data_IF_070705638110
#
_entry.id   IF_070705638110
#
_cell.length_a   1.000
_cell.length_b   1.000
_cell.length_c   1.000
_cell.angle_alpha   90.00
_cell.angle_beta   90.00
_cell.angle_gamma   90.00
#
_symmetry.space_group_name_H-M   'P 1'
#
loop_
_entity.id
_entity.type
_entity.pdbx_description
1 polymer ?
#
# COMPACT_ATOMS: atom_id res chain seq x y z
N UNK A 1 -10.41 -13.60 31.06
CA UNK A 1 -9.89 -11.83 31.29
C UNK A 1 -10.38 -12.43 29.60
N UNK A 2 -11.10 -11.60 28.51
CA UNK A 2 -11.16 -11.48 27.53
C UNK A 2 -9.89 -10.25 26.83
N UNK A 3 -8.72 -10.76 26.17
CA UNK A 3 -7.32 -10.05 25.39
C UNK A 3 -7.98 -8.61 24.46
N UNK A 4 -7.62 -7.74 25.10
CA UNK A 4 -7.97 -6.72 23.39
C UNK A 4 -6.55 -6.16 22.60
N UNK A 5 -6.37 -6.88 21.44
CA UNK A 5 -5.09 -6.07 20.79
C UNK A 5 -5.55 -5.22 19.74
N UNK A 6 -4.72 -4.34 20.10
CA UNK A 6 -5.03 -2.99 19.17
C UNK A 6 -3.52 -3.58 18.11
N UNK A 7 -4.86 -3.60 16.86
CA UNK A 7 -3.65 -3.72 15.11
C UNK A 7 -4.01 -2.54 14.18
N UNK A 8 -2.72 -1.60 14.14
CA UNK A 8 -2.37 -0.51 12.90
C UNK A 8 -2.96 -0.82 11.64
N UNK A 9 -3.85 -0.11 11.33
CA UNK A 9 -4.39 -0.81 9.74
C UNK A 9 -4.10 0.86 8.88
N UNK A 10 -4.01 0.95 7.56
CA UNK A 10 -4.30 2.51 7.09
C UNK A 10 -6.51 2.65 7.37
N UNK A 11 -5.96 3.65 6.60
CA UNK A 11 -7.33 4.41 7.23
C UNK A 11 -8.45 4.00 5.83
N UNK A 12 -7.47 3.81 4.54
CA UNK A 12 -8.43 3.49 3.16
C UNK A 12 -7.61 2.90 2.42
N UNK A 13 -8.43 2.67 0.98
CA UNK A 13 -7.84 2.27 -0.04
C UNK A 13 -7.75 0.69 -0.19
N UNK A 14 -6.60 -0.31 -0.80
CA UNK A 14 -6.44 -1.10 -1.52
C UNK A 14 -6.02 -2.43 0.41
N UNK A 15 -5.37 -1.30 0.92
CA UNK A 15 -4.77 -2.48 1.86
C UNK A 15 -5.74 -2.67 2.76
N UNK A 16 -6.66 -1.60 3.21
CA UNK A 16 -7.22 -1.51 4.50
C UNK A 16 -8.92 -2.81 3.96
N UNK A 17 -9.17 -2.34 2.61
CA UNK A 17 -9.45 -3.45 2.18
C UNK A 17 -9.41 -4.92 2.13
N UNK A 18 -7.56 -5.34 2.17
CA UNK A 18 -7.21 -6.72 1.80
C UNK A 18 -7.28 -7.07 3.95
N UNK A 19 -7.13 -6.14 4.41
CA UNK A 19 -7.26 -6.59 5.92
C UNK A 19 -9.09 -6.79 5.99
N UNK A 20 -9.81 -6.22 6.04
CA UNK A 20 -11.34 -6.53 6.17
C UNK A 20 -11.71 -7.69 5.69
N UNK A 21 -11.18 -8.32 4.31
CA UNK A 21 -11.48 -8.91 3.48
C UNK A 21 -10.95 -10.25 4.00
N UNK A 22 -9.48 -10.59 4.85
CA UNK A 22 -9.21 -11.67 5.22
C UNK A 22 -9.48 -11.91 6.67
N UNK A 23 -10.41 -10.84 7.51
CA UNK A 23 -11.33 -10.97 8.63
C UNK A 23 -11.98 -11.67 8.27
N UNK A 24 -12.91 -10.88 7.20
CA UNK A 24 -14.33 -11.26 6.77
C UNK A 24 -14.08 -13.12 6.44
N UNK A 25 -13.31 -13.42 6.43
CA UNK A 25 -12.98 -14.94 6.06
C UNK A 25 -12.53 -16.10 7.14
N UNK A 26 -12.46 -15.55 8.11
CA UNK A 26 -11.46 -15.99 9.01
C UNK A 26 -12.72 -15.29 10.59
N UNK A 27 -13.15 -14.81 10.55
CA UNK A 27 -14.43 -14.31 11.65
C UNK A 27 -16.05 -14.29 10.98
N UNK A 28 -16.66 -14.25 11.87
CA UNK A 28 -18.21 -13.60 11.25
C UNK A 28 -18.45 -12.17 10.92
N UNK A 29 -17.37 -11.61 9.99
CA UNK A 29 -17.17 -10.09 10.40
C UNK A 29 -17.33 -9.65 8.71
N UNK A 30 -18.24 -10.52 7.66
CA UNK A 30 -18.29 -10.00 6.41
C UNK A 30 -19.22 -9.23 6.00
N UNK A 31 -20.38 -9.01 6.80
CA UNK A 31 -21.33 -7.92 6.70
C UNK A 31 -20.86 -6.47 7.11
N UNK A 32 -19.82 -6.23 8.18
CA UNK A 32 -18.89 -4.97 8.64
C UNK A 32 -17.70 -4.82 7.81
N UNK A 33 -17.26 -5.73 6.75
CA UNK A 33 -16.38 -5.66 6.25
C UNK A 33 -16.66 -5.11 5.04
N UNK A 34 -17.95 -5.48 4.38
CA UNK A 34 -18.83 -5.02 3.16
C UNK A 34 -19.67 -3.64 3.61
N UNK A 35 -19.75 -3.31 4.68
CA UNK A 35 -20.00 -2.01 4.91
C UNK A 35 -19.24 -0.82 5.18
N UNK A 36 -18.08 -0.95 5.80
CA UNK A 36 -16.91 -0.20 5.60
C UNK A 36 -16.32 0.08 4.16
N UNK A 37 -16.18 -0.83 3.79
CA UNK A 37 -15.62 -0.71 2.24
C UNK A 37 -16.99 -0.41 1.44
N UNK A 38 -17.65 -0.27 1.30
CA UNK A 38 -18.95 0.15 0.64
C UNK A 38 -18.92 1.86 1.03
N UNK A 39 -19.31 2.09 2.36
CA UNK A 39 -18.68 3.71 2.53
C UNK A 39 -17.86 4.29 2.68
N UNK A 40 -16.39 3.91 2.54
CA UNK A 40 -15.49 4.38 1.97
C UNK A 40 -15.03 4.34 0.71
N UNK A 41 -16.07 3.65 -0.45
CA UNK A 41 -15.81 3.71 -2.13
C UNK A 41 -17.01 4.37 -2.27
N UNK A 42 -18.12 4.56 -1.41
CA UNK A 42 -18.86 5.88 -1.71
C UNK A 42 -18.53 7.22 -1.09
N UNK A 43 -17.91 7.37 -0.60
CA UNK A 43 -17.01 8.67 -0.20
C UNK A 43 -15.94 8.96 -0.87
N UNK A 44 -15.50 8.07 -1.59
CA UNK A 44 -14.46 7.91 -2.82
C UNK A 44 -15.14 8.97 -3.94
N UNK A 45 -16.44 8.27 -4.24
CA UNK A 45 -16.76 8.63 -5.61
C UNK A 45 -17.47 10.02 -5.38
N UNK A 46 -17.95 10.65 -3.82
CA UNK A 46 -18.08 11.93 -3.61
C UNK A 46 -16.73 12.80 -3.70
N UNK A 47 -15.60 12.47 -3.21
CA UNK A 47 -14.38 13.26 -3.47
C UNK A 47 -13.83 13.46 -5.07
N UNK A 48 -14.38 12.28 -5.65
CA UNK A 48 -12.93 12.39 -6.84
C UNK A 48 -14.93 13.02 -7.94
N UNK A 49 -15.50 13.59 -7.72
CA UNK A 49 -16.86 14.44 -7.88
C UNK A 49 -17.56 13.41 -8.92
N UNK A 50 -17.28 11.90 -8.91
CA UNK A 50 -18.33 11.15 -9.45
C UNK A 50 -19.94 10.38 -9.25
N UNK A 51 -20.00 11.40 -7.78
CA UNK A 51 -21.21 11.25 -7.12
C UNK A 51 -21.74 12.84 -6.14
N UNK A 52 -22.90 13.38 -6.44
CA UNK A 52 -23.23 14.23 -5.65
C UNK A 52 -24.17 13.59 -4.50
N UNK A 53 -24.46 15.15 -3.13
CA UNK A 53 -25.31 14.68 -1.89
C UNK A 53 -25.37 15.92 -1.66
N UNK A 54 -26.65 16.07 -1.29
CA UNK A 54 -26.59 17.25 -0.83
C UNK A 54 -26.47 17.21 1.23
N UNK A 55 -26.28 16.38 1.37
CA UNK A 55 -25.99 16.32 3.01
C UNK A 55 -24.10 16.46 2.91
N UNK A 56 -23.40 17.47 3.81
CA UNK A 56 -22.51 17.82 3.90
C UNK A 56 -21.40 16.46 4.75
N UNK A 57 -20.28 17.35 5.05
CA UNK A 57 -19.64 15.87 5.52
C UNK A 57 -19.88 15.45 6.73
N UNK A 58 -20.21 16.58 7.57
CA UNK A 58 -20.01 16.01 9.37
C UNK A 58 -21.52 15.78 9.50
N UNK A 59 -22.86 16.06 8.87
CA UNK A 59 -23.94 14.80 8.46
C UNK A 59 -23.76 13.62 8.48
N UNK A 60 -22.81 13.29 7.06
CA UNK A 60 -22.44 12.29 6.78
C UNK A 60 -21.69 11.18 7.93
N UNK A 61 -20.99 12.00 8.58
CA UNK A 61 -20.39 10.88 9.34
C UNK A 61 -20.70 10.81 9.97
N UNK A 62 -21.89 11.68 11.00
CA UNK A 62 -22.36 11.19 12.12
C UNK A 62 -23.80 10.11 11.57
N UNK A 63 -24.18 10.39 10.32
CA UNK A 63 -24.67 9.13 9.48
C UNK A 63 -24.14 7.47 10.10
N UNK A 64 -22.90 7.72 9.87
CA UNK A 64 -21.86 6.35 9.60
C UNK A 64 -21.30 6.23 11.15
N UNK A 65 -21.52 6.70 12.14
CA UNK A 65 -20.97 6.31 13.07
C UNK A 65 -21.91 6.20 14.45
N UNK A 66 -21.52 5.53 15.71
CA UNK A 66 -22.78 4.55 16.54
C UNK A 66 -21.42 4.77 17.39
N UNK A 67 -21.31 5.86 18.34
CA UNK A 67 -20.52 6.03 19.70
C UNK A 67 -21.32 5.35 20.65
N UNK A 68 -22.39 4.68 21.05
CA UNK A 68 -22.32 3.65 21.58
C UNK A 68 -22.33 2.34 21.17
N UNK A 69 -21.94 1.91 20.28
CA UNK A 69 -21.93 0.74 19.93
C UNK A 69 -20.48 0.25 19.41
N UNK A 70 -19.32 0.18 20.35
CA UNK A 70 -17.72 -0.22 20.00
C UNK A 70 -17.63 -1.40 19.06
N UNK A 71 -18.71 -1.85 18.56
CA UNK A 71 -18.81 -3.62 17.84
C UNK A 71 -18.98 -3.06 16.43
N UNK A 72 -19.52 -0.87 16.32
CA UNK A 72 -19.67 -1.00 14.77
C UNK A 72 -18.52 -0.08 14.36
N UNK A 73 -18.49 0.42 13.24
CA UNK A 73 -17.11 0.84 12.33
C UNK A 73 -17.05 2.23 12.59
N UNK A 74 -16.49 3.09 13.17
CA UNK A 74 -15.99 4.04 13.39
C UNK A 74 -15.14 4.93 12.18
N UNK A 75 -15.69 6.39 11.95
CA UNK A 75 -14.94 7.18 11.33
C UNK A 75 -14.60 8.30 11.32
N UNK A 76 -13.94 8.95 10.89
CA UNK A 76 -12.90 10.35 11.17
C UNK A 76 -13.04 11.38 10.39
N UNK A 77 -12.59 12.54 10.40
CA UNK A 77 -12.36 13.31 9.07
C UNK A 77 -11.12 13.75 8.77
N UNK A 78 -10.26 12.98 7.52
CA UNK A 78 -8.55 13.58 7.13
C UNK A 78 -8.77 14.95 6.35
N UNK A 79 -8.12 15.31 6.63
CA UNK A 79 -8.01 16.74 5.96
C UNK A 79 -7.40 16.41 4.49
N UNK A 80 -7.74 17.58 3.44
CA UNK A 80 -7.74 17.07 2.06
C UNK A 80 -7.29 18.25 1.04
N UNK A 81 -6.28 18.44 0.68
CA UNK A 81 -5.44 19.31 -0.18
C UNK A 81 -6.09 19.52 -1.35
N UNK A 82 -7.17 18.70 -1.37
CA UNK A 82 -7.72 19.32 -3.48
C UNK A 82 -8.79 20.37 -2.93
N UNK A 83 -8.85 21.01 -4.03
CA UNK A 83 -9.63 22.45 -4.12
C UNK A 83 -11.02 22.09 -3.93
N UNK A 84 -11.50 23.01 -3.17
CA UNK A 84 -12.82 22.19 -2.72
C UNK A 84 -12.99 21.15 -2.00
N UNK A 85 -12.53 20.70 -1.20
CA UNK A 85 -12.45 18.83 -0.83
C UNK A 85 -11.86 19.39 0.54
N UNK A 86 -12.08 20.07 1.71
CA UNK A 86 -11.21 20.66 2.49
C UNK A 86 -11.16 19.44 3.43
N UNK A 87 -11.97 18.69 3.53
CA UNK A 87 -12.26 17.20 4.66
C UNK A 87 -12.77 16.00 3.63
N UNK A 88 -12.24 14.43 4.03
CA UNK A 88 -12.91 13.43 3.56
C UNK A 88 -13.17 12.79 4.95
N UNK A 89 -14.15 11.40 4.66
CA UNK A 89 -14.84 10.23 5.60
C UNK A 89 -13.17 9.78 5.86
N UNK A 90 -12.89 8.92 5.99
CA UNK A 90 -12.18 7.78 6.32
C UNK A 90 -12.26 7.04 7.67
N UNK A 91 -11.93 5.46 7.54
CA UNK A 91 -12.39 4.80 8.58
C UNK A 91 -10.83 5.17 10.03
N UNK A 92 -11.55 4.67 10.86
CA UNK A 92 -11.03 5.21 12.46
C UNK A 92 -11.18 3.81 13.20
N UNK A 93 -12.12 3.31 13.38
CA UNK A 93 -11.72 1.90 14.37
C UNK A 93 -13.20 1.18 13.97
N UNK A 94 -12.40 -0.22 14.51
CA UNK A 94 -13.33 -1.41 14.54
C UNK A 94 -13.17 -2.77 15.76
N UNK A 95 -14.13 -2.93 16.09
CA UNK A 95 -13.87 -3.93 17.48
C UNK A 95 -14.45 -5.22 16.25
N UNK A 96 -14.09 -6.02 16.90
CA UNK A 96 -14.34 -7.44 16.34
C UNK A 96 -14.42 -8.86 17.67
N UNK A 97 -14.82 -9.50 17.96
CA UNK A 97 -14.73 -10.55 18.66
C UNK A 97 -14.40 -12.08 18.26
N UNK A 98 -13.58 -12.59 18.68
CA UNK A 98 -12.62 -13.75 18.40
C UNK A 98 -12.80 -14.86 19.54
N UNK A 99 -13.79 -15.62 19.97
CA UNK A 99 -13.57 -15.94 21.19
C UNK A 99 -13.46 -15.46 22.46
N UNK A 100 -11.88 -15.31 22.94
CA UNK A 100 -11.74 -14.95 24.40
C UNK A 100 -10.86 -13.62 24.17
N UNK A 101 -10.48 -13.04 22.36
CA UNK A 101 -9.78 -12.42 21.62
C UNK A 101 -11.02 -11.26 21.51
N UNK A 102 -10.12 -10.01 21.74
CA UNK A 102 -11.14 -8.53 20.89
C UNK A 102 -10.05 -7.92 20.30
N UNK A 103 -9.92 -7.94 18.82
CA UNK A 103 -9.14 -7.11 17.61
C UNK A 103 -9.90 -6.15 17.75
N UNK A 104 -9.15 -5.02 17.71
CA UNK A 104 -9.42 -3.57 17.66
C UNK A 104 -8.21 -2.94 16.28
N UNK A 105 -8.82 -3.21 15.59
CA UNK A 105 -8.47 -2.30 14.02
C UNK A 105 -8.45 -0.92 14.64
N UNK A 106 -7.22 0.04 14.33
CA UNK A 106 -7.11 1.08 14.68
C UNK A 106 -6.78 1.73 13.33
N UNK A 107 -7.34 2.57 12.91
CA UNK A 107 -6.90 3.63 11.32
C UNK A 107 -5.51 4.52 11.94
N UNK A 108 -4.68 4.22 11.21
CA UNK A 108 -3.62 4.69 10.98
C UNK A 108 -3.20 5.88 9.47
N UNK A 109 -2.71 6.91 9.40
CA UNK A 109 -2.04 7.43 8.29
C UNK A 109 -1.05 6.53 7.27
N UNK A 110 -0.08 6.30 8.81
CA UNK A 110 1.34 5.85 8.57
C UNK A 110 1.27 5.06 9.74
N UNK A 111 0.52 3.13 9.32
CA UNK A 111 0.84 2.54 10.46
C UNK A 111 1.87 1.66 10.31
N UNK A 112 2.84 1.92 9.34
CA UNK A 112 4.43 1.25 9.80
C UNK A 112 4.83 2.31 11.15
N UNK A 113 4.86 3.76 10.49
CA UNK A 113 5.66 4.52 11.76
C UNK A 113 5.23 4.16 13.08
N UNK A 114 3.43 3.69 12.93
CA UNK A 114 3.12 3.32 14.91
C UNK A 114 3.82 2.22 15.22
N UNK A 115 3.85 1.36 14.37
CA UNK A 115 4.45 0.00 14.89
C UNK A 115 6.35 0.52 15.02
N UNK A 116 6.70 1.51 14.57
CA UNK A 116 8.46 1.84 15.02
C UNK A 116 8.71 2.89 16.47
N UNK A 117 7.44 3.24 16.52
CA UNK A 117 7.11 4.03 18.12
C UNK A 117 6.40 2.96 19.22
N UNK A 118 6.21 1.78 18.77
CA UNK A 118 5.72 0.99 19.81
C UNK A 118 4.47 1.53 20.14
N UNK A 119 3.34 1.95 19.33
CA UNK A 119 2.16 1.92 19.55
C UNK A 119 1.68 0.72 19.45
N UNK A 120 1.55 -0.23 18.71
CA UNK A 120 1.70 -1.42 18.48
C UNK A 120 2.10 -2.40 18.23
N UNK A 121 1.72 -3.42 19.03
CA UNK A 121 2.58 -4.93 18.13
C UNK A 121 2.40 -5.33 16.81
N UNK A 122 1.24 -5.21 16.58
CA UNK A 122 0.85 -5.61 15.16
C UNK A 122 0.66 -4.45 14.53
N UNK A 123 0.42 -4.40 13.21
CA UNK A 123 -0.03 -3.44 12.08
C UNK A 123 -0.02 -4.17 10.44
N UNK A 124 -0.52 -3.47 10.07
CA UNK A 124 -0.64 -3.35 7.91
C UNK A 124 -0.33 -2.22 7.38
N UNK A 125 0.64 -1.76 6.66
CA UNK A 125 0.74 -1.22 5.61
C UNK A 125 1.57 -1.92 4.24
N UNK A 126 1.41 -1.26 3.61
CA UNK A 126 1.71 -1.46 1.80
C UNK A 126 3.52 -1.66 2.11
N UNK A 127 3.70 -3.13 1.63
CA UNK A 127 5.28 -3.33 1.70
C UNK A 127 5.89 -2.46 0.89
N UNK A 128 5.31 -1.80 -0.30
CA UNK A 128 6.19 -0.52 -0.60
C UNK A 128 6.33 0.81 -0.31
N UNK A 129 5.76 1.10 0.83
CA UNK A 129 6.09 2.55 1.69
C UNK A 129 6.99 1.36 2.83
N UNK A 130 6.39 0.79 3.36
CA UNK A 130 7.70 -0.30 4.31
C UNK A 130 9.53 -0.21 3.37
N UNK A 131 9.74 -0.07 2.53
CA UNK A 131 10.71 -0.37 1.58
C UNK A 131 11.52 1.20 1.59
N UNK A 132 10.60 1.95 1.19
CA UNK A 132 10.16 3.92 1.19
C UNK A 132 11.40 4.07 2.04
N UNK A 133 10.97 3.71 3.26
CA UNK A 133 11.56 4.41 4.61
C UNK A 133 12.83 3.65 5.29
N UNK A 134 13.21 2.58 5.11
CA UNK A 134 14.03 1.70 5.98
C UNK A 134 14.73 0.63 5.30
N UNK A 135 14.55 0.39 3.67
CA UNK A 135 15.56 -0.69 3.40
C UNK A 135 16.92 0.14 2.75
N UNK A 136 18.20 -0.39 2.91
CA UNK A 136 18.95 -0.42 2.39
C UNK A 136 19.21 -0.34 1.06
N UNK A 137 19.89 0.78 0.57
CA UNK A 137 20.23 0.56 -0.89
C UNK A 137 21.47 -0.32 -1.19
N UNK A 138 21.79 -0.95 -1.70
CA UNK A 138 22.81 -1.84 -2.08
C UNK A 138 22.60 -1.93 -3.98
N UNK A 139 24.10 -2.05 -4.48
CA UNK A 139 24.15 -2.20 -5.49
C UNK A 139 23.51 -3.38 -6.17
N UNK A 140 23.51 -4.28 -5.93
CA UNK A 140 22.27 -5.41 -6.01
C UNK A 140 20.57 -5.36 -5.92
N UNK A 141 19.89 -5.93 -6.75
CA UNK A 141 18.76 -5.04 -7.10
C UNK A 141 17.75 -5.71 -6.14
N UNK A 142 16.95 -5.39 -5.41
CA UNK A 142 15.92 -6.17 -4.35
C UNK A 142 14.89 -6.99 -5.92
N UNK A 143 14.70 -7.87 -5.62
CA UNK A 143 13.94 -8.69 -6.58
C UNK A 143 12.48 -9.45 -6.10
N UNK A 144 12.13 -9.25 -4.49
CA UNK A 144 11.34 -9.59 -3.87
C UNK A 144 11.11 -9.14 -2.79
N UNK A 145 9.74 -9.06 -2.15
CA UNK A 145 9.44 -8.70 -0.53
C UNK A 145 9.76 -9.65 0.62
N UNK A 146 10.79 -10.54 -0.17
CA UNK A 146 10.87 -11.83 1.03
C UNK A 146 12.20 -11.38 1.35
N UNK A 147 12.77 -10.44 0.52
CA UNK A 147 14.65 -9.36 0.99
C UNK A 147 14.36 -8.52 1.93
N UNK A 148 13.21 -7.36 2.10
CA UNK A 148 12.54 -6.97 2.91
C UNK A 148 13.45 -6.90 4.58
N UNK A 149 13.21 -8.02 4.90
CA UNK A 149 13.85 -8.45 6.55
C UNK A 149 14.94 -8.25 6.64
N UNK A 150 15.96 -8.67 5.29
CA UNK A 150 17.29 -8.92 5.48
C UNK A 150 18.03 -7.33 5.20
N UNK A 151 17.36 -6.39 4.42
CA UNK A 151 17.62 -5.32 4.71
C UNK A 151 17.04 -4.26 5.49
N UNK A 152 16.35 -4.16 6.33
CA UNK A 152 15.87 -3.64 7.20
C UNK A 152 17.10 -3.84 8.16
N UNK A 153 17.77 -2.78 8.67
CA UNK A 153 19.09 -2.65 9.72
C UNK A 153 18.09 -2.35 11.54
N UNK A 154 18.41 -3.90 12.06
CA UNK A 154 17.98 -3.95 13.43
C UNK A 154 18.00 -2.33 14.13
N UNK A 155 19.04 -1.90 14.00
CA UNK A 155 19.14 -0.54 14.36
C UNK A 155 18.83 1.15 14.34
N UNK A 156 17.85 0.86 13.09
CA UNK A 156 16.50 1.59 12.66
C UNK A 156 15.38 1.20 12.97
N UNK A 157 15.18 0.24 13.35
CA UNK A 157 13.84 -0.17 13.70
C UNK A 157 13.20 -1.92 13.93
N UNK A 158 12.94 -1.94 15.26
CA UNK A 158 12.19 -3.35 15.86
C UNK A 158 11.34 -4.41 14.75
N UNK A 159 10.84 -3.34 13.97
CA UNK A 159 9.73 -3.60 12.97
C UNK A 159 9.87 -4.62 12.01
N UNK A 160 9.21 -5.81 11.60
CA UNK A 160 9.78 -6.77 10.73
C UNK A 160 8.57 -7.49 10.19
N UNK A 161 8.53 -7.84 8.78
CA UNK A 161 7.40 -8.16 8.17
C UNK A 161 7.07 -9.55 7.91
N UNK A 162 5.51 -9.90 8.30
CA UNK A 162 5.43 -11.32 8.38
C UNK A 162 4.61 -12.00 7.82
N UNK A 163 3.98 -11.72 6.78
CA UNK A 163 3.35 -12.50 5.92
C UNK A 163 2.97 -11.25 4.98
N UNK A 164 2.25 -11.53 3.42
CA UNK A 164 1.36 -10.49 2.57
C UNK A 164 0.25 -11.29 3.11
N UNK A 165 -0.92 -10.61 2.46
CA UNK A 165 -2.12 -10.99 2.32
C UNK A 165 -2.93 -11.24 0.79
N UNK A 166 -1.65 -11.57 -0.22
CA UNK A 166 -2.52 -11.40 -1.74
C UNK A 166 -3.09 -10.93 -2.32
N UNK A 167 -2.97 -9.43 -2.32
CA UNK A 167 -3.70 -8.69 -2.49
C UNK A 167 -2.51 -7.88 -3.70
N UNK A 168 -1.73 -8.78 -4.31
CA UNK A 168 -0.31 -8.05 -5.59
C UNK A 168 -0.88 -7.43 -6.33
N UNK A 169 -0.34 -6.52 -6.63
CA UNK A 169 0.05 -5.47 -7.63
C UNK A 169 1.48 -5.36 -7.97
N UNK A 170 1.81 -4.48 -8.91
CA UNK A 170 3.12 -4.48 -9.57
C UNK A 170 4.12 -2.87 -9.66
N UNK A 171 4.92 -2.41 -9.33
CA UNK A 171 5.28 -1.57 -9.69
C UNK A 171 6.16 -2.06 -11.20
N UNK A 172 5.98 -1.25 -12.15
CA UNK A 172 5.98 -2.15 -13.73
C UNK A 172 6.74 -0.83 -14.35
N UNK A 173 7.70 -1.32 -15.35
CA UNK A 173 8.57 -0.51 -16.29
C UNK A 173 6.88 -0.18 -17.29
N UNK A 174 6.88 1.10 -17.62
CA UNK A 174 6.66 1.19 -18.85
C UNK A 174 7.28 2.38 -19.54
N UNK A 175 6.94 2.43 -21.12
CA UNK A 175 7.93 2.80 -21.96
C UNK A 175 7.12 2.97 -22.91
N UNK A 176 7.43 4.29 -23.96
CA UNK A 176 7.11 4.67 -25.12
C UNK A 176 7.51 3.74 -26.28
N UNK A 177 6.74 3.01 -27.28
CA UNK A 177 6.92 1.95 -28.18
C UNK A 177 8.78 2.59 -29.18
N UNK A 178 8.79 3.61 -29.33
CA UNK A 178 9.91 4.48 -30.31
C UNK A 178 11.25 4.46 -28.90
N UNK A 179 11.05 5.00 -27.72
CA UNK A 179 12.03 5.05 -26.59
C UNK A 179 13.25 3.81 -26.87
N UNK A 180 11.77 2.65 -26.81
CA UNK A 180 12.17 1.21 -25.89
C UNK A 180 13.04 0.57 -27.78
N UNK A 181 12.75 1.12 -28.64
CA UNK A 181 12.82 0.29 -29.87
C UNK A 181 14.22 1.02 -30.67
N UNK A 182 14.55 2.02 -29.97
CA UNK A 182 15.89 2.81 -30.09
C UNK A 182 16.83 1.52 -29.81
N UNK A 183 17.00 1.02 -28.82
CA UNK A 183 17.40 -0.37 -28.29
C UNK A 183 17.74 -1.88 -29.28
N UNK A 184 16.78 -1.71 -30.36
CA UNK A 184 16.55 -2.71 -31.34
C UNK A 184 15.11 -3.61 -31.69
N UNK A 185 14.89 -3.95 -32.29
CA UNK A 185 13.52 -4.70 -32.51
C UNK A 185 13.57 -5.51 -31.30
N UNK A 186 12.34 -5.81 -31.10
CA UNK A 186 11.68 -6.63 -30.00
C UNK A 186 12.30 -6.37 -28.57
N UNK A 187 13.13 -5.26 -28.03
CA UNK A 187 13.04 -5.06 -27.07
C UNK A 187 12.05 -4.30 -26.51
N UNK A 188 11.54 -4.36 -25.13
CA UNK A 188 10.53 -4.48 -24.05
C UNK A 188 11.07 -3.93 -23.18
N UNK A 189 10.31 -2.10 -22.30
CA UNK A 189 10.93 -1.69 -20.97
C UNK A 189 11.05 -2.90 -19.59
N UNK A 190 12.44 -3.60 -19.62
CA UNK A 190 13.17 -3.91 -18.92
C UNK A 190 14.04 -3.73 -17.77
N UNK A 191 14.59 -4.41 -16.75
CA UNK A 191 15.99 -3.82 -16.09
C UNK A 191 17.17 -4.35 -17.23
N UNK A 192 17.23 -5.14 -18.38
CA UNK A 192 18.18 -5.38 -19.05
C UNK A 192 17.97 -3.95 -20.07
N UNK A 193 17.07 -3.45 -20.30
CA UNK A 193 17.24 -2.04 -21.11
C UNK A 193 17.44 -1.02 -20.32
N UNK A 194 17.24 -1.04 -19.27
CA UNK A 194 17.79 0.20 -18.22
C UNK A 194 19.35 0.27 -17.99
N UNK A 195 20.04 -1.01 -18.25
CA UNK A 195 21.54 -0.78 -17.57
C UNK A 195 22.19 -0.04 -19.04
N UNK A 196 21.75 0.04 -19.79
CA UNK A 196 22.48 0.73 -21.41
C UNK A 196 21.61 1.89 -21.32
N UNK A 197 20.54 2.61 -20.30
CA UNK A 197 19.73 3.28 -20.53
C UNK A 197 20.29 4.54 -20.58
N UNK A 198 20.89 5.60 -20.79
CA UNK A 198 21.40 7.18 -20.48
C UNK A 198 20.01 8.13 -20.86
N UNK A 199 19.01 8.20 -19.74
CA UNK A 199 18.14 9.17 -20.01
C UNK A 199 16.46 9.29 -18.98
N UNK A 200 15.72 10.23 -19.07
CA UNK A 200 14.70 10.63 -17.94
C UNK A 200 13.84 9.33 -17.76
N UNK A 201 14.12 8.64 -16.74
CA UNK A 201 13.12 7.98 -15.98
C UNK A 201 11.89 9.06 -14.70
N UNK A 202 10.74 9.02 -15.57
CA UNK A 202 9.33 9.59 -14.75
C UNK A 202 9.10 8.31 -13.45
N UNK A 203 8.96 8.97 -12.08
CA UNK A 203 8.70 8.13 -11.20
C UNK A 203 8.04 9.28 -10.30
N UNK A 204 6.71 8.69 -9.53
CA UNK A 204 6.57 9.67 -8.23
C UNK A 204 7.66 9.47 -6.88
N UNK A 205 7.83 10.90 -6.93
CA UNK A 205 8.90 11.49 -5.59
C UNK A 205 8.57 10.58 -4.20
N UNK A 206 7.70 9.64 -4.15
CA UNK A 206 7.32 9.18 -3.00
C UNK A 206 7.70 7.54 -3.00
N UNK A 207 7.96 7.32 -4.54
CA UNK A 207 8.91 6.17 -4.07
C UNK A 207 10.06 6.30 -5.15
N UNK A 208 11.22 7.40 -5.01
CA UNK A 208 12.83 7.20 -5.39
C UNK A 208 12.85 5.87 -5.12
N UNK A 209 13.26 6.08 -3.50
CA UNK A 209 14.00 4.70 -2.46
C UNK A 209 13.84 3.41 -3.23
N UNK A 210 12.47 3.55 -3.10
CA UNK A 210 11.80 1.79 -3.81
C UNK A 210 12.28 1.60 -5.07
N UNK A 211 11.90 2.61 -6.06
CA UNK A 211 12.75 2.37 -7.35
C UNK A 211 14.18 2.20 -7.29
N UNK A 212 15.23 2.85 -6.47
CA UNK A 212 16.88 2.74 -6.58
C UNK A 212 16.61 1.48 -5.74
N UNK A 213 16.27 0.69 -4.93
CA UNK A 213 16.28 -0.15 -4.22
C UNK A 213 16.16 -1.22 -5.05
N UNK A 214 15.08 -1.10 -5.99
CA UNK A 214 14.66 -2.04 -6.73
C UNK A 214 15.27 -2.52 -8.58
N UNK A 215 16.63 -1.20 -8.53
CA UNK A 215 16.75 -1.20 -9.88
C UNK A 215 18.44 -1.67 -9.57
N UNK A 216 18.34 -1.27 -8.22
CA UNK A 216 19.99 -1.35 -8.16
C UNK A 216 20.91 0.15 -8.30
N UNK A 217 22.30 0.48 -7.32
CA UNK A 217 22.72 1.99 -7.32
C UNK A 217 23.45 1.81 -8.55
N UNK A 218 24.00 0.70 -9.09
CA UNK A 218 24.85 0.83 -10.27
C UNK A 218 23.55 1.44 -11.90
N UNK A 219 22.38 0.59 -11.92
CA UNK A 219 21.93 0.92 -12.67
C UNK A 219 21.04 2.93 -12.47
N UNK A 220 20.88 2.87 -11.62
CA UNK A 220 20.15 4.61 -11.22
C UNK A 220 21.33 5.45 -11.01
N UNK A 221 22.63 5.20 -11.54
CA UNK A 221 23.47 6.51 -11.25
C UNK A 221 23.66 7.30 -13.09
N UNK A 222 23.11 6.40 -14.02
CA UNK A 222 22.75 7.03 -15.46
C UNK A 222 21.71 7.48 -15.53
N UNK A 223 20.40 7.36 -14.78
CA UNK A 223 19.20 7.62 -14.81
C UNK A 223 18.74 8.92 -14.31
N UNK A 224 18.56 9.88 -14.63
CA UNK A 224 17.87 11.29 -14.75
C UNK A 224 16.23 11.31 -14.42
N UNK A 225 16.21 11.20 -13.02
CA UNK A 225 14.73 11.16 -12.62
C UNK A 225 14.01 12.35 -12.78
N UNK A 226 12.61 12.26 -13.07
CA UNK A 226 11.51 13.07 -13.90
C UNK A 226 10.41 12.84 -12.42
N UNK A 227 9.56 13.89 -12.10
CA UNK A 227 8.44 13.53 -10.91
C UNK A 227 7.39 13.94 -12.10
N UNK A 228 6.32 13.39 -12.40
CA UNK A 228 4.71 13.81 -12.24
C UNK A 228 4.59 14.81 -11.77
N UNK A 229 3.41 16.03 -12.77
CA UNK A 229 2.81 17.33 -12.40
C UNK A 229 1.84 16.97 -11.55
N UNK A 230 1.19 18.00 -10.51
CA UNK A 230 0.07 17.89 -9.76
C UNK A 230 -1.16 18.06 -10.85
N UNK A 231 -2.32 16.90 -10.46
CA UNK A 231 -3.31 17.24 -11.35
C UNK A 231 -3.58 16.52 -12.62
N UNK A 232 -2.33 15.55 -13.16
CA UNK A 232 -2.40 14.90 -14.31
C UNK A 232 -2.56 13.76 -14.05
N UNK A 233 -2.80 12.64 -14.61
CA UNK A 233 -2.89 11.09 -14.56
C UNK A 233 -1.07 10.75 -15.00
N UNK A 234 -0.37 10.47 -13.90
CA UNK A 234 1.02 9.73 -13.70
C UNK A 234 1.43 9.44 -15.00
N UNK A 235 0.48 8.41 -15.76
CA UNK A 235 0.72 7.75 -17.13
C UNK A 235 0.93 8.57 -18.35
N UNK A 236 0.33 9.52 -18.07
CA UNK A 236 0.58 10.85 -19.07
C UNK A 236 1.92 11.67 -19.23
N UNK A 237 2.18 11.97 -18.04
CA UNK A 237 3.60 12.45 -17.73
C UNK A 237 4.62 11.44 -17.96
N UNK A 238 4.57 10.27 -17.84
CA UNK A 238 5.41 9.09 -18.34
C UNK A 238 5.36 9.27 -19.51
N UNK A 239 4.21 8.72 -20.37
CA UNK A 239 4.49 9.26 -22.27
C UNK A 239 5.18 10.49 -22.55
N UNK A 240 4.88 11.67 -21.66
CA UNK A 240 5.67 12.78 -22.41
C UNK A 240 6.96 12.58 -21.88
N UNK A 241 7.62 11.96 -20.64
CA UNK A 241 9.04 12.15 -20.55
C UNK A 241 9.80 10.72 -21.65
N UNK A 242 8.71 9.44 -21.67
CA UNK A 242 9.27 8.55 -22.78
C UNK A 242 9.54 7.14 -22.00
N UNK A 243 9.60 7.27 -20.48
CA UNK A 243 10.11 6.21 -19.86
C UNK A 243 9.59 6.15 -18.23
N UNK A 244 9.18 5.29 -17.78
CA UNK A 244 8.79 5.74 -16.17
C UNK A 244 8.31 4.21 -15.86
N UNK A 245 8.42 4.16 -13.99
CA UNK A 245 7.90 3.35 -12.89
C UNK A 245 6.27 3.43 -12.34
N UNK A 246 5.44 3.17 -12.76
CA UNK A 246 4.55 3.00 -11.99
C UNK A 246 4.05 1.88 -11.31
N UNK A 247 2.47 1.48 -10.19
CA UNK A 247 1.88 0.48 -9.82
C UNK A 247 1.17 0.74 -10.44
N UNK A 248 0.87 -0.78 -11.47
CA UNK A 248 0.45 -1.10 -12.62
C UNK A 248 -1.25 -2.65 -12.19
N UNK A 249 -1.58 -2.53 -12.15
CA UNK A 249 -2.94 -3.43 -12.14
C UNK A 249 -3.32 -4.21 -13.23
N UNK A 250 -3.62 -3.72 -14.59
CA UNK A 250 -4.14 -4.11 -15.51
C UNK A 250 -3.14 -3.27 -17.07
N UNK A 251 -2.43 -2.24 -16.76
CA UNK A 251 -2.10 -1.47 -17.19
C UNK A 251 -2.62 -1.17 -18.52
N UNK A 252 -4.25 -0.92 -18.27
CA UNK A 252 -5.35 -0.67 -19.52
C UNK A 252 -4.42 1.30 -19.34
N UNK A 253 -4.81 1.89 -18.51
CA UNK A 253 -4.21 3.51 -18.22
C UNK A 253 -2.97 3.87 -19.40
N UNK A 254 -2.21 2.83 -19.30
CA UNK A 254 -0.60 3.23 -19.53
C UNK A 254 -0.65 3.00 -21.20
N UNK A 255 -1.73 1.66 -21.69
CA UNK A 255 -1.92 1.59 -22.98
C UNK A 255 -2.74 2.68 -23.66
N UNK A 256 -3.71 3.29 -22.93
CA UNK A 256 -4.56 4.15 -23.37
C UNK A 256 -3.53 5.92 -23.48
N UNK A 257 -2.68 5.63 -22.98
CA UNK A 257 -1.63 7.12 -23.23
C UNK A 257 -0.43 6.59 -24.06
N UNK A 258 -0.65 5.34 -24.96
CA UNK A 258 -0.04 5.19 -25.64
C UNK A 258 1.31 4.24 -25.64
N UNK A 259 1.71 3.56 -23.93
CA UNK A 259 2.39 2.77 -23.13
C UNK A 259 2.34 2.08 -23.62
N UNK A 260 3.90 1.26 -24.04
CA UNK A 260 4.32 -0.19 -23.60
C UNK A 260 4.22 -0.94 -22.06
N UNK A 261 3.58 -2.00 -21.68
CA UNK A 261 3.61 -2.52 -20.04
C UNK A 261 4.54 -3.25 -20.14
N UNK A 262 6.11 -3.03 -19.47
CA UNK A 262 7.17 -3.97 -19.81
C UNK A 262 7.51 -4.66 -18.79
N UNK A 263 8.78 -4.93 -17.72
CA UNK A 263 9.04 -5.68 -16.61
C UNK A 263 8.21 -5.56 -15.21
N UNK A 264 7.73 -6.04 -14.77
CA UNK A 264 7.48 -5.76 -13.45
C UNK A 264 8.39 -6.24 -12.69
N UNK A 265 8.47 -5.29 -11.63
CA UNK A 265 10.17 -4.50 -11.15
C UNK A 265 9.72 -5.01 -9.63
N UNK A 266 8.37 -4.52 -8.90
CA UNK A 266 8.45 -4.88 -7.72
C UNK A 266 6.72 -5.32 -7.22
N UNK A 267 6.75 -6.35 -6.31
CA UNK A 267 5.39 -6.25 -5.44
C UNK A 267 4.99 -5.67 -4.88
N UNK A 268 3.47 -5.35 -5.02
CA UNK A 268 3.45 -4.18 -4.09
C UNK A 268 2.11 -5.16 -3.42
N UNK A 269 2.34 -5.10 -2.14
CA UNK A 269 1.44 -5.91 -1.41
C UNK A 269 0.86 -5.47 0.08
N UNK A 270 -0.08 -6.25 0.63
CA UNK A 270 -0.50 -5.45 1.75
C UNK A 270 0.28 -6.42 2.97
N UNK A 271 1.40 -6.19 3.66
CA UNK A 271 1.94 -6.98 4.78
C UNK A 271 1.35 -6.70 6.32
N UNK A 272 1.56 -7.94 7.04
CA UNK A 272 1.75 -7.74 8.11
C UNK A 272 2.42 -7.42 8.73
N UNK A 273 2.52 -6.66 9.01
CA UNK A 273 4.33 -6.08 10.43
C UNK A 273 3.83 -6.67 11.98
N UNK A 274 5.04 -6.75 12.49
CA UNK A 274 5.15 -7.19 13.84
C UNK A 274 6.04 -5.99 14.35
N UNK A 275 6.09 -5.38 15.64
CA UNK A 275 7.17 -4.96 16.32
C UNK A 275 7.65 -5.97 17.38
N UNK A 276 9.05 -6.22 17.21
CA UNK A 276 9.56 -7.46 18.30
C UNK A 276 9.20 -7.61 19.50
N UNK A 277 9.88 -6.66 19.73
CA UNK A 277 9.52 -5.98 21.26
C UNK A 277 8.17 -6.07 21.98
N UNK A 278 7.10 -5.62 21.54
CA UNK A 278 5.80 -5.30 21.63
C UNK A 278 4.94 -7.10 21.35
N UNK A 279 5.46 -7.74 20.45
CA UNK A 279 4.77 -9.08 20.16
C UNK A 279 5.07 -10.46 20.53
N UNK A 280 5.72 -9.88 21.89
CA UNK A 280 5.83 -11.26 22.71
C UNK A 280 5.02 -11.82 23.54
N UNK A 281 3.87 -11.83 23.87
CA UNK A 281 2.60 -11.84 24.33
C UNK A 281 1.43 -13.63 23.77
N UNK A 282 1.25 -13.93 24.26
CA UNK A 282 0.31 -15.11 23.48
C UNK A 282 -0.96 -14.69 22.83
N UNK A 283 -1.29 -13.56 23.57
CA UNK A 283 -2.64 -13.19 23.16
C UNK A 283 -2.38 -12.42 21.51
N UNK A 284 -1.03 -11.53 21.35
CA UNK A 284 -0.28 -11.03 19.96
C UNK A 284 -0.24 -12.34 19.01
N UNK A 285 0.37 -13.13 19.56
CA UNK A 285 0.84 -14.83 18.84
C UNK A 285 -1.09 -15.02 18.24
N UNK A 286 -1.71 -15.34 18.73
CA UNK A 286 -2.59 -15.74 18.32
C UNK A 286 -4.05 -14.53 17.54
N UNK A 287 -3.55 -13.14 17.68
CA UNK A 287 -4.01 -12.08 16.80
C UNK A 287 -3.31 -12.59 15.38
N UNK A 288 -2.13 -12.13 15.24
CA UNK A 288 -1.46 -13.09 14.46
C UNK A 288 -1.66 -13.83 14.05
N UNK A 289 -1.62 -15.44 14.15
CA UNK A 289 -2.59 -16.13 13.83
C UNK A 289 -3.83 -16.19 12.54
N UNK A 290 -4.61 -15.54 13.32
CA UNK A 290 -5.51 -14.89 12.39
C UNK A 290 -5.35 -14.12 11.16
N UNK A 291 -4.54 -13.85 10.84
CA UNK A 291 -4.16 -13.22 9.35
C UNK A 291 -3.00 -14.02 8.88
N UNK A 292 -2.41 -15.28 9.09
CA UNK A 292 -0.99 -15.87 8.76
C UNK A 292 -1.66 -17.31 8.21
N UNK A 293 -2.44 -18.08 9.11
CA UNK A 293 -2.97 -19.11 8.75
C UNK A 293 -3.42 -19.14 7.58
N UNK A 294 -2.94 -20.25 6.66
CA UNK A 294 -3.18 -21.09 5.31
C UNK A 294 -3.60 -20.27 4.07
N UNK A 295 -2.87 -20.85 2.94
CA UNK A 295 -3.53 -21.35 1.69
C UNK A 295 -3.76 -20.09 0.50
N UNK A 296 -2.94 -19.12 1.09
CA UNK A 296 -2.63 -17.95 0.16
C UNK A 296 -1.33 -18.06 -0.23
N UNK A 297 -1.37 -18.35 -1.97
CA UNK A 297 0.08 -17.96 -2.65
C UNK A 297 -0.02 -16.67 -2.58
N UNK A 298 0.92 -15.68 -1.85
CA UNK A 298 1.15 -14.77 -1.95
C UNK A 298 2.61 -14.31 -2.93
N UNK A 299 2.89 -13.14 -2.64
CA UNK A 299 4.12 -12.81 -3.82
C UNK A 299 5.46 -12.98 -3.01
N UNK A 300 5.28 -12.71 -1.49
CA UNK A 300 5.96 -12.92 -0.41
C UNK A 300 5.94 -14.08 0.03
N UNK A 301 7.58 -14.90 -0.31
CA UNK A 301 7.68 -15.89 -0.16
C UNK A 301 8.55 -16.18 1.08
N UNK A 302 8.13 -17.05 2.46
CA UNK A 302 8.94 -16.85 3.64
C UNK A 302 9.86 -18.38 3.69
#
# INVERSE_FOLDING_TARGET
>A
MTATIPVAVPRKGRPLEAVLDRLAARMDAATVADEVCSTLRYEKSITKGKKTTEKDVYDRLADYSDLSDSTRPEYTLLRDDRDGKPRRVVFDSLTLEHGDLRLQLIGREEPFRALRTHEFALGFDSADLVLEEVVSLEPEPLSTIDDINERIDPRDTDVRVVSGLGDTVYHTLLGRPDVVSEAGDGWSPSREFLRDYEGPLCISPRYERLVRAVLGTDVVEDLEFRYPTSGREEEADIADTGLGVYLTVTGSTARDHGLEVGERLFPSETVLMENIPEAGTNAVGRAKSLFTEADIETAIRV
#
